data_IF_230666793680
#
_entry.id   IF_230666793680
#
_cell.length_a   1.000
_cell.length_b   1.000
_cell.length_c   1.000
_cell.angle_alpha   90.00
_cell.angle_beta   90.00
_cell.angle_gamma   90.00
#
_symmetry.space_group_name_H-M   'P 1'
#
loop_
_entity.id
_entity.type
_entity.pdbx_description
1 polymer ?
#
# COMPACT_ATOMS: atom_id res chain seq x y z
N UNK A 1 3.12 -0.89 -6.21
CA UNK A 1 3.83 -1.74 -5.66
C UNK A 1 3.46 -3.27 -5.85
N UNK A 2 2.30 -3.66 -5.46
CA UNK A 2 2.15 -5.09 -5.44
C UNK A 2 1.95 -5.47 -6.57
N UNK A 3 1.88 -4.85 -7.62
CA UNK A 3 2.00 -5.01 -9.29
C UNK A 3 3.34 -5.60 -10.14
N UNK A 4 4.40 -5.05 -9.31
CA UNK A 4 5.76 -5.29 -9.20
C UNK A 4 6.09 -6.56 -8.77
N UNK A 5 5.40 -6.98 -7.90
CA UNK A 5 5.39 -8.21 -7.09
C UNK A 5 4.69 -9.12 -7.19
N UNK A 6 3.79 -8.96 -8.80
CA UNK A 6 2.97 -10.10 -9.72
C UNK A 6 1.68 -10.27 -8.13
N UNK A 7 1.76 -9.54 -7.31
CA UNK A 7 0.35 -9.80 -6.17
C UNK A 7 -0.84 -9.35 -6.63
N UNK A 8 -2.19 -9.79 -5.87
CA UNK A 8 -3.20 -9.59 -6.26
C UNK A 8 -3.93 -8.96 -5.20
N UNK A 9 -4.33 -7.75 -5.81
CA UNK A 9 -5.51 -6.89 -3.94
C UNK A 9 -5.96 -8.35 -3.31
N UNK A 10 -6.39 -9.81 -3.56
CA UNK A 10 -6.74 -10.55 -2.34
C UNK A 10 -5.52 -11.26 -1.63
N UNK A 11 -4.51 -11.30 -2.56
CA UNK A 11 -3.05 -12.10 -1.78
C UNK A 11 -2.66 -10.84 -0.99
N UNK A 12 -2.26 -9.71 -1.23
CA UNK A 12 -2.42 -8.63 -0.59
C UNK A 12 -3.05 -8.10 0.93
N UNK A 13 -4.26 -8.41 0.59
CA UNK A 13 -5.70 -8.67 1.89
C UNK A 13 -5.16 -9.76 2.72
N UNK A 14 -5.23 -11.12 2.70
CA UNK A 14 -4.77 -12.33 3.07
C UNK A 14 -3.41 -12.04 3.91
N UNK A 15 -2.53 -11.57 3.41
CA UNK A 15 -1.32 -11.12 4.21
C UNK A 15 -1.05 -10.03 5.61
N UNK A 16 -2.35 -9.26 5.23
CA UNK A 16 -2.29 -7.98 5.44
C UNK A 16 -2.99 -8.14 6.70
N UNK A 17 -3.97 -9.19 7.05
CA UNK A 17 -5.46 -9.25 7.60
C UNK A 17 -5.85 -8.15 7.66
N UNK A 18 -6.41 -7.91 6.33
CA UNK A 18 -7.48 -6.74 5.87
C UNK A 18 -8.37 -7.37 5.11
N UNK A 19 -9.26 -6.35 4.54
CA UNK A 19 -10.25 -7.00 3.73
C UNK A 19 -9.95 -6.85 2.35
N UNK A 20 -10.26 -7.59 0.95
CA UNK A 20 -9.79 -6.84 -0.11
C UNK A 20 -10.62 -5.88 -0.83
N UNK A 21 -11.90 -5.64 -0.03
CA UNK A 21 -12.46 -4.36 -0.90
C UNK A 21 -11.69 -3.13 0.09
N UNK A 22 -11.25 -3.26 1.31
CA UNK A 22 -10.55 -2.25 2.05
C UNK A 22 -8.96 -1.95 1.43
N UNK A 23 -8.12 -3.08 1.10
CA UNK A 23 -7.36 -2.97 0.10
C UNK A 23 -7.29 -2.16 -1.45
N UNK A 24 -8.33 -2.25 -1.76
CA UNK A 24 -9.32 -1.42 -3.55
C UNK A 24 -9.24 -0.38 -2.85
N UNK A 25 -10.44 0.13 -2.04
CA UNK A 25 -10.61 1.58 -1.21
C UNK A 25 -9.30 2.20 -1.25
N UNK A 26 -8.24 1.50 -0.63
CA UNK A 26 -7.32 2.85 -0.26
C UNK A 26 -5.99 2.53 -1.41
N UNK A 27 -6.18 1.43 -2.86
CA UNK A 27 -5.55 1.60 -3.83
C UNK A 27 -6.08 2.87 -4.90
N UNK A 28 -7.59 2.71 -4.65
CA UNK A 28 -8.15 3.97 -5.12
C UNK A 28 -8.17 5.26 -5.01
N UNK A 29 -7.84 5.22 -3.34
CA UNK A 29 -7.63 6.93 -2.64
C UNK A 29 -8.61 7.04 -2.10
N UNK A 30 -9.65 6.09 -1.83
CA UNK A 30 -11.43 6.61 -1.62
C UNK A 30 -11.37 6.62 0.03
N UNK A 31 -10.21 6.19 0.59
CA UNK A 31 -10.13 6.20 2.22
C UNK A 31 -8.91 6.69 2.52
N UNK A 32 -8.50 7.22 3.65
CA UNK A 32 -7.26 7.35 4.37
C UNK A 32 -7.41 6.28 5.42
N UNK A 33 -6.66 5.47 5.34
CA UNK A 33 -6.36 4.34 6.06
C UNK A 33 -5.49 4.71 7.45
N UNK A 34 -6.12 3.85 8.78
CA UNK A 34 -5.09 4.50 9.61
C UNK A 34 -3.52 3.90 9.90
N UNK A 35 -2.94 4.53 10.91
CA UNK A 35 -1.77 3.68 11.36
C UNK A 35 -1.04 2.29 11.25
N UNK A 36 -2.28 2.31 12.00
CA UNK A 36 -2.55 0.09 12.18
C UNK A 36 -2.88 -0.25 10.76
N UNK A 37 -3.43 0.16 10.08
CA UNK A 37 -3.96 -0.33 8.81
C UNK A 37 -2.99 0.06 7.48
N UNK A 38 -2.02 0.71 8.04
CA UNK A 38 -0.92 1.25 6.93
C UNK A 38 0.04 0.52 7.56
N UNK A 39 0.58 0.34 8.55
CA UNK A 39 1.54 -0.70 8.74
C UNK A 39 1.19 -2.42 8.87
N UNK A 40 -0.27 -2.83 8.72
CA UNK A 40 -0.65 -3.72 8.31
C UNK A 40 -0.70 -3.85 6.43
N UNK A 41 -0.96 -3.26 5.72
CA UNK A 41 -0.47 -3.04 4.37
C UNK A 41 1.04 -3.37 4.28
N UNK A 42 1.81 -2.45 4.79
CA UNK A 42 3.32 -2.37 4.57
C UNK A 42 3.58 -3.64 4.78
N UNK A 43 3.63 -4.63 5.73
CA UNK A 43 3.76 -6.29 6.31
C UNK A 43 2.87 -6.99 5.05
N UNK A 44 2.11 -6.88 4.70
CA UNK A 44 1.35 -7.24 3.50
C UNK A 44 1.69 -7.73 2.38
N UNK A 45 2.75 -6.28 1.81
CA UNK A 45 3.52 -6.06 0.66
C UNK A 45 4.71 -6.16 0.94
N UNK A 46 5.21 -6.68 2.07
CA UNK A 46 6.54 -7.23 2.43
C UNK A 46 7.70 -6.16 2.30
N UNK A 47 7.27 -5.45 2.51
CA UNK A 47 8.26 -3.71 2.82
C UNK A 47 7.67 -3.08 3.91
N UNK A 48 8.81 -2.27 4.31
CA UNK A 48 8.64 -1.40 5.16
C UNK A 48 8.14 -0.15 5.40
N UNK A 49 7.45 -0.09 6.41
CA UNK A 49 6.03 0.91 6.24
C UNK A 49 6.92 2.29 5.68
N UNK A 50 8.21 2.63 6.18
CA UNK A 50 8.88 3.70 6.01
C UNK A 50 8.95 3.89 4.41
N UNK A 51 8.84 3.08 3.85
CA UNK A 51 8.90 2.47 2.87
C UNK A 51 7.70 3.68 1.51
N UNK A 52 6.43 3.23 2.08
CA UNK A 52 4.99 3.60 1.58
C UNK A 52 5.22 5.60 1.95
N UNK A 53 5.75 6.03 2.77
CA UNK A 53 6.31 7.06 3.12
C UNK A 53 6.86 8.20 2.09
N UNK A 54 8.14 7.36 1.50
CA UNK A 54 9.23 7.81 0.60
C UNK A 54 8.09 7.67 -0.68
N UNK A 55 7.66 6.67 -1.28
CA UNK A 55 6.76 6.88 -2.44
C UNK A 55 5.80 8.41 -2.10
N UNK A 56 4.94 8.50 -0.94
CA UNK A 56 4.18 9.54 -1.01
C UNK A 56 5.07 10.99 -1.00
N UNK A 57 6.22 11.07 -0.72
CA UNK A 57 6.98 12.61 -0.54
C UNK A 57 7.27 12.38 -1.97
N UNK A 58 7.98 11.35 -2.46
CA UNK A 58 8.09 11.05 -4.11
C UNK A 58 7.87 11.77 -4.89
N UNK A 59 6.23 11.24 -4.91
CA UNK A 59 5.11 12.00 -5.87
C UNK A 59 4.84 13.35 -5.30
N UNK A 60 4.70 13.48 -4.23
CA UNK A 60 4.56 15.07 -3.50
C UNK A 60 5.16 16.04 -3.94
N UNK A 61 6.35 15.51 -4.21
CA UNK A 61 7.72 16.95 -4.94
C UNK A 61 7.78 16.80 -6.75
N UNK A 62 7.34 15.82 -6.81
CA UNK A 62 7.00 15.70 -8.23
C UNK A 62 8.68 15.05 -9.09
N UNK A 63 9.06 14.15 -8.26
CA UNK A 63 10.27 13.77 -8.15
C UNK A 63 10.22 12.54 -9.33
N UNK A 64 8.92 11.71 -9.48
CA UNK A 64 8.81 10.43 -10.25
C UNK A 64 8.83 10.47 -12.04
N UNK A 65 9.74 10.84 -12.54
CA UNK A 65 10.47 10.66 -13.69
C UNK A 65 11.55 9.72 -13.86
N UNK A 66 10.58 8.28 -13.68
CA UNK A 66 11.45 7.56 -14.30
C UNK A 66 10.63 6.03 -14.60
#
# INVERSE_FOLDING_TARGET
MRTRQRLSQEAVADRADLSRNFVGMVERGEVSPSFDNLAKLADGLGVRLSELMRLYESRKDGTDFE
#
